data_IF_801304781853
#
_entry.id   IF_801304781853
#
_cell.length_a   1.000
_cell.length_b   1.000
_cell.length_c   1.000
_cell.angle_alpha   90.00
_cell.angle_beta   90.00
_cell.angle_gamma   90.00
#
_symmetry.space_group_name_H-M   'P 1'
#
loop_
_entity.id
_entity.type
_entity.pdbx_description
1 polymer ?
#
# COMPACT_ATOMS: atom_id res chain seq x y z
N UNK A 1 -26.27 17.85 -11.06
CA UNK A 1 -25.07 17.72 -12.24
C UNK A 1 -24.22 18.08 -10.92
N UNK A 2 -23.73 16.92 -9.84
CA UNK A 2 -22.71 17.08 -9.09
C UNK A 2 -21.68 17.25 -9.45
N UNK A 3 -20.28 17.84 -8.90
CA UNK A 3 -19.18 18.15 -9.66
C UNK A 3 -18.51 16.75 -9.16
N UNK A 4 -17.98 16.44 -9.81
CA UNK A 4 -16.77 15.12 -9.28
C UNK A 4 -15.64 15.84 -8.72
N UNK A 5 -15.35 15.18 -7.85
CA UNK A 5 -14.03 15.73 -6.99
C UNK A 5 -12.63 15.39 -8.15
N UNK A 6 -12.14 17.10 -8.38
CA UNK A 6 -11.04 16.54 -8.90
C UNK A 6 -10.13 15.87 -8.22
N UNK A 7 -9.30 14.14 -8.55
CA UNK A 7 -8.26 14.51 -8.00
C UNK A 7 -7.26 15.13 -8.47
N UNK A 8 -7.08 16.18 -7.22
CA UNK A 8 -5.46 16.69 -6.86
C UNK A 8 -4.53 15.79 -6.62
N UNK A 9 -3.16 16.17 -7.09
CA UNK A 9 -2.48 14.76 -7.07
C UNK A 9 -2.24 14.45 -5.43
N UNK A 10 -2.89 12.98 -5.47
CA UNK A 10 -2.43 12.35 -4.18
C UNK A 10 -1.69 11.64 -4.95
N UNK A 11 -0.47 11.13 -4.44
CA UNK A 11 0.57 10.18 -4.80
C UNK A 11 0.36 8.98 -4.09
N UNK A 12 0.66 7.59 -4.45
CA UNK A 12 0.38 6.24 -4.20
C UNK A 12 0.80 5.59 -3.13
N UNK A 13 1.44 6.62 -1.94
CA UNK A 13 2.16 6.48 -1.00
C UNK A 13 1.67 6.19 0.55
N UNK A 14 1.08 4.96 1.25
CA UNK A 14 0.56 5.40 2.35
C UNK A 14 1.79 4.86 3.32
N UNK A 15 1.73 5.92 4.36
CA UNK A 15 2.22 5.52 5.78
C UNK A 15 1.50 6.52 6.77
N UNK A 16 0.29 5.78 7.25
CA UNK A 16 0.46 6.05 8.68
C UNK A 16 -0.36 4.73 9.49
N UNK A 17 0.73 4.47 10.76
CA UNK A 17 0.08 3.80 11.96
C UNK A 17 -1.32 3.38 12.76
N UNK A 18 -1.91 4.77 12.03
CA UNK A 18 -2.87 4.67 12.65
C UNK A 18 -3.77 4.32 11.81
N UNK A 19 -4.11 4.27 10.85
CA UNK A 19 -4.88 3.46 9.66
C UNK A 19 -5.25 2.34 9.43
N UNK A 20 -4.18 1.22 9.65
CA UNK A 20 -3.83 0.07 9.30
C UNK A 20 -3.33 -0.62 10.85
N UNK A 21 -2.52 0.13 11.79
CA UNK A 21 -2.48 -0.57 12.77
C UNK A 21 -2.78 -1.48 14.19
N UNK A 22 -3.44 -0.43 14.37
CA UNK A 22 -4.13 -0.55 16.10
C UNK A 22 -5.14 -1.54 15.93
N UNK A 23 -5.39 -2.41 15.84
CA UNK A 23 -6.63 -3.67 15.99
C UNK A 23 -8.23 -3.10 15.70
N UNK A 24 -8.30 -2.21 15.83
CA UNK A 24 -9.70 -1.54 15.45
C UNK A 24 -9.81 -1.06 14.08
N UNK A 25 -9.89 -1.48 13.14
CA UNK A 25 -10.76 -0.31 11.96
C UNK A 25 -12.01 -0.43 12.18
N UNK A 26 -12.61 0.73 12.61
CA UNK A 26 -13.70 0.97 12.82
C UNK A 26 -14.24 1.64 10.62
N UNK A 27 -14.30 0.63 10.31
CA UNK A 27 -14.51 1.19 8.65
C UNK A 27 -15.85 1.82 8.74
N UNK A 28 -16.66 2.98 7.98
CA UNK A 28 -17.54 3.33 7.68
C UNK A 28 -18.84 2.43 7.32
N UNK A 29 -19.73 1.88 8.18
CA UNK A 29 -20.91 1.08 7.77
C UNK A 29 -20.44 -0.13 8.16
N UNK A 30 -20.87 -1.39 7.62
CA UNK A 30 -20.40 -2.72 8.18
C UNK A 30 -20.05 -3.45 7.04
N UNK A 31 -18.44 -3.54 7.68
CA UNK A 31 -17.53 -4.25 6.73
C UNK A 31 -17.61 -5.98 7.32
N UNK A 32 -17.76 -6.40 5.97
CA UNK A 32 -17.35 -8.24 6.15
C UNK A 32 -16.15 -8.67 6.11
N UNK A 33 -15.63 -7.90 4.93
CA UNK A 33 -14.68 -8.41 4.85
C UNK A 33 -13.80 -7.48 3.89
N UNK A 34 -12.40 -7.36 4.24
CA UNK A 34 -11.20 -6.64 2.96
C UNK A 34 -10.21 -7.58 2.81
N UNK A 35 -9.45 -7.08 1.99
CA UNK A 35 -8.37 -7.88 1.05
C UNK A 35 -7.70 -7.01 0.45
N UNK A 36 -6.42 -6.92 0.47
CA UNK A 36 -5.66 -6.12 -0.49
C UNK A 36 -4.05 -6.34 -0.83
N UNK A 37 -3.50 -5.14 -1.24
CA UNK A 37 -1.89 -4.78 -1.14
C UNK A 37 -1.87 -3.41 -1.01
N UNK A 38 -1.26 -2.73 0.04
CA UNK A 38 -0.47 -1.59 0.74
C UNK A 38 1.29 -2.11 0.21
N UNK A 39 1.51 -0.48 0.28
CA UNK A 39 2.57 -0.05 -0.16
C UNK A 39 3.49 0.91 1.18
N UNK A 40 4.31 0.69 2.00
CA UNK A 40 4.89 1.67 3.07
C UNK A 40 5.91 2.17 2.42
N UNK A 41 5.97 3.56 2.72
CA UNK A 41 7.01 4.33 2.20
C UNK A 41 8.54 4.19 3.19
N UNK A 42 8.02 3.53 4.31
CA UNK A 42 9.17 3.33 4.86
C UNK A 42 10.09 2.06 4.52
N UNK A 43 9.40 1.09 3.99
CA UNK A 43 9.77 0.04 2.99
C UNK A 43 9.42 -0.16 1.89
N UNK A 44 10.00 0.93 0.81
CA UNK A 44 9.65 0.77 -0.34
C UNK A 44 10.07 -0.36 -1.51
N UNK A 45 10.95 -1.13 -0.97
CA UNK A 45 10.93 -2.54 -2.18
C UNK A 45 9.84 -3.51 -1.54
N UNK A 46 9.44 -3.19 -0.60
CA UNK A 46 8.28 -4.42 0.04
C UNK A 46 7.03 -4.30 -0.39
N UNK A 47 5.95 -5.25 -0.73
CA UNK A 47 4.53 -5.20 -0.92
C UNK A 47 4.06 -5.70 0.41
N UNK A 48 2.47 -5.03 1.32
CA UNK A 48 2.52 -5.20 1.89
C UNK A 48 1.06 -6.19 1.66
N UNK A 49 0.78 -7.51 2.30
CA UNK A 49 -1.22 -8.00 2.10
C UNK A 49 -1.94 -7.37 3.56
N UNK A 50 -2.95 -7.16 3.06
CA UNK A 50 -4.28 -6.41 4.29
C UNK A 50 -4.98 -7.74 4.07
N UNK A 51 -5.82 -8.66 4.85
CA UNK A 51 -7.42 -9.19 5.04
C UNK A 51 -7.61 -9.01 6.52
N UNK A 52 -9.18 -8.26 6.09
CA UNK A 52 -10.18 -8.61 7.44
C UNK A 52 -10.80 -9.85 7.18
N UNK A 53 -11.42 -9.85 8.06
CA UNK A 53 -12.77 -10.55 8.39
C UNK A 53 -13.71 -10.82 9.60
N UNK A 54 -15.08 -9.81 9.42
CA UNK A 54 -15.18 -9.51 10.67
C UNK A 54 -13.99 -8.37 11.92
N UNK A 55 -14.27 -8.98 12.70
CA UNK A 55 -13.53 -8.20 13.89
C UNK A 55 -11.75 -8.11 13.92
N UNK A 56 -11.73 -9.14 12.36
CA UNK A 56 -10.05 -9.53 12.88
C UNK A 56 -9.37 -9.34 11.40
N UNK A 57 -8.28 -8.50 11.86
CA UNK A 57 -7.16 -7.83 11.00
C UNK A 57 -6.38 -8.68 10.79
N UNK A 58 -5.54 -9.02 9.78
CA UNK A 58 -4.09 -9.43 9.34
C UNK A 58 -3.42 -8.84 8.41
N UNK A 59 -1.75 -8.50 9.11
CA UNK A 59 -1.44 -7.95 7.48
C UNK A 59 0.12 -8.60 7.63
N UNK A 60 1.11 -8.80 6.49
CA UNK A 60 2.10 -8.86 6.77
C UNK A 60 2.89 -8.79 5.64
N UNK A 61 3.97 -9.12 5.22
CA UNK A 61 4.72 -9.34 3.76
C UNK A 61 3.81 -10.22 2.62
N UNK A 62 3.52 -9.75 1.25
CA UNK A 62 3.22 -10.16 0.42
C UNK A 62 4.38 -10.71 -1.03
N UNK A 63 5.59 -9.93 -0.31
CA UNK A 63 7.08 -9.89 -1.34
C UNK A 63 7.28 -8.65 -1.63
N UNK A 64 8.79 -8.63 -2.32
CA UNK A 64 9.12 -7.81 -3.09
C UNK A 64 8.75 -7.22 -4.24
N UNK A 65 8.69 -6.29 -4.71
CA UNK A 65 8.53 -5.46 -5.50
C UNK A 65 8.87 -6.03 -6.89
N UNK A 66 8.51 -6.07 -8.07
CA UNK A 66 9.64 -6.69 -9.09
C UNK A 66 10.39 -5.46 -9.32
N UNK A 67 10.31 -4.80 -9.47
CA UNK A 67 11.44 -3.42 -9.99
C UNK A 67 12.35 -2.57 -8.49
N UNK A 68 12.20 -3.82 -7.43
CA UNK A 68 13.56 -4.20 -6.46
C UNK A 68 13.44 -5.37 -6.30
N UNK A 69 13.18 -6.48 -7.01
CA UNK A 69 13.73 -7.45 -6.72
C UNK A 69 14.81 -7.59 -8.45
N UNK A 70 16.22 -8.47 -7.91
CA UNK A 70 16.73 -9.11 -8.72
C UNK A 70 16.00 -9.43 -10.08
N UNK A 71 17.37 -8.20 -10.95
CA UNK A 71 16.36 -9.11 -12.46
C UNK A 71 16.78 -10.39 -12.88
N UNK A 72 17.60 -11.28 -11.91
CA UNK A 72 17.67 -12.61 -12.19
C UNK A 72 16.65 -13.52 -11.44
N UNK A 73 15.69 -13.01 -10.78
CA UNK A 73 14.77 -13.66 -10.08
C UNK A 73 13.17 -13.14 -11.10
N UNK A 74 13.32 -12.39 -11.81
CA UNK A 74 12.15 -12.21 -13.08
C UNK A 74 11.52 -12.95 -13.95
N UNK A 75 11.20 -13.37 -14.41
CA UNK A 75 10.34 -14.08 -15.48
C UNK A 75 11.20 -14.02 -16.97
N UNK A 76 11.44 -14.54 -17.32
CA UNK A 76 12.21 -14.70 -19.09
C UNK A 76 11.36 -14.81 -20.30
N UNK A 77 9.93 -15.08 -19.59
CA UNK A 77 8.87 -15.11 -21.01
C UNK A 77 8.66 -13.86 -21.41
N UNK A 78 8.40 -13.23 -22.31
CA UNK A 78 8.18 -11.94 -22.93
C UNK A 78 6.59 -11.88 -22.34
N UNK A 79 5.24 -12.87 -22.53
CA UNK A 79 4.37 -12.32 -22.23
C UNK A 79 4.19 -11.37 -20.56
N UNK A 80 5.22 -12.72 -19.79
CA UNK A 80 4.80 -12.74 -18.45
C UNK A 80 5.37 -11.02 -18.24
N UNK A 81 6.68 -10.87 -18.89
CA UNK A 81 7.68 -9.38 -18.68
C UNK A 81 6.71 -8.08 -18.78
N UNK A 82 5.48 -8.62 -20.68
CA UNK A 82 5.49 -7.81 -20.45
C UNK A 82 3.77 -6.96 -19.97
N UNK A 83 3.22 -7.89 -19.18
CA UNK A 83 1.92 -7.75 -18.24
C UNK A 83 2.55 -7.05 -16.99
N UNK A 84 3.99 -7.17 -16.28
CA UNK A 84 4.32 -7.17 -15.42
C UNK A 84 4.95 -5.50 -15.36
N UNK A 85 5.56 -5.18 -16.47
CA UNK A 85 6.27 -3.86 -16.85
C UNK A 85 4.57 -2.62 -17.59
N UNK A 86 3.79 -3.65 -18.25
CA UNK A 86 2.41 -2.79 -18.49
C UNK A 86 1.67 -2.28 -16.64
N UNK A 87 2.21 -3.07 -15.95
CA UNK A 87 1.41 -2.26 -14.67
C UNK A 87 2.27 -1.44 -13.57
N UNK A 88 3.40 -1.24 -14.12
CA UNK A 88 4.04 -0.02 -13.89
C UNK A 88 3.88 1.32 -14.05
N UNK A 89 3.72 2.18 -12.74
CA UNK A 89 3.29 3.29 -13.06
C UNK A 89 4.58 4.60 -12.80
N UNK A 90 4.70 5.06 -13.80
CA UNK A 90 5.90 6.11 -13.42
C UNK A 90 7.02 6.14 -13.20
N UNK A 91 7.42 6.81 -12.26
CA UNK A 91 8.56 6.73 -10.92
C UNK A 91 8.19 5.84 -10.53
N UNK A 92 6.95 5.16 -9.97
CA UNK A 92 6.77 4.57 -8.89
C UNK A 92 6.94 3.07 -9.35
N UNK A 93 7.27 2.39 -10.73
CA UNK A 93 7.37 1.17 -11.27
C UNK A 93 6.53 0.39 -10.65
N UNK A 94 6.50 -0.66 -9.91
CA UNK A 94 5.23 -1.60 -9.74
C UNK A 94 4.46 -1.46 -8.40
N UNK A 95 4.83 -0.46 -7.53
CA UNK A 95 4.31 -0.16 -6.40
C UNK A 95 2.68 0.57 -6.60
N UNK A 96 1.63 -0.41 -5.94
CA UNK A 96 0.29 0.13 -5.70
C UNK A 96 -0.20 0.09 -4.37
N UNK A 97 -1.48 0.22 -4.25
CA UNK A 97 -2.31 0.15 -3.10
C UNK A 97 -3.52 -0.13 -3.89
N UNK A 98 -3.89 -1.26 -3.53
CA UNK A 98 -5.45 -1.87 -3.69
C UNK A 98 -5.89 -2.77 -2.48
N UNK A 99 -6.74 -2.41 -1.83
CA UNK A 99 -7.94 -2.42 -1.24
C UNK A 99 -9.26 -2.61 -1.26
N UNK A 100 -9.78 -3.89 -1.40
CA UNK A 100 -11.23 -4.24 -1.81
C UNK A 100 -12.07 -4.63 -0.02
N UNK A 101 -13.44 -3.62 -0.28
CA UNK A 101 -13.90 -4.19 0.90
C UNK A 101 -15.16 -4.54 0.51
N UNK A 102 -15.74 -5.52 1.33
CA UNK A 102 -17.25 -5.76 1.24
C UNK A 102 -17.90 -5.78 2.11
N UNK A 103 -19.30 -5.09 2.05
CA UNK A 103 -20.19 -5.31 3.21
C UNK A 103 -21.50 -4.55 2.98
N UNK A 104 -22.14 -3.94 4.13
CA UNK A 104 -23.72 -3.83 3.67
C UNK A 104 -23.35 -2.36 4.22
N UNK A 105 -24.00 -1.16 3.88
CA UNK A 105 -24.00 0.17 3.87
C UNK A 105 -22.38 0.51 4.02
N UNK A 106 -21.84 0.28 2.93
CA UNK A 106 -20.16 1.15 2.74
C UNK A 106 -20.56 2.42 2.81
N UNK A 107 -19.69 3.13 3.22
CA UNK A 107 -20.25 4.37 2.72
C UNK A 107 -18.23 4.54 2.15
N UNK A 108 -18.20 4.65 0.59
CA UNK A 108 -17.00 4.50 0.24
C UNK A 108 -16.51 6.32 0.56
N UNK A 109 -16.85 7.24 0.45
CA UNK A 109 -16.33 8.33 0.36
C UNK A 109 -15.18 8.78 1.68
N UNK A 110 -15.98 7.95 3.01
CA UNK A 110 -15.61 8.12 4.09
C UNK A 110 -14.29 6.99 4.72
N UNK A 111 -14.73 5.66 3.39
CA UNK A 111 -13.24 4.77 3.69
C UNK A 111 -12.12 5.53 2.77
N UNK A 112 -12.75 6.24 1.75
CA UNK A 112 -11.34 6.92 0.93
C UNK A 112 -10.81 7.82 2.14
N UNK A 113 -11.60 8.57 2.35
CA UNK A 113 -10.87 9.89 3.41
C UNK A 113 -10.30 9.13 4.43
N UNK A 114 -9.99 8.28 4.95
CA UNK A 114 -9.43 7.11 5.84
C UNK A 114 -8.22 7.07 5.77
N UNK A 115 -8.36 6.48 3.92
CA UNK A 115 -6.90 5.78 3.44
C UNK A 115 -5.84 6.83 3.23
N UNK A 116 -6.47 8.01 2.51
CA UNK A 116 -6.07 8.98 2.32
C UNK A 116 -5.39 9.68 3.57
N UNK A 117 -5.92 9.94 4.72
CA UNK A 117 -5.19 10.24 5.53
C UNK A 117 -4.14 9.26 6.20
N UNK A 118 -3.52 8.29 5.62
CA UNK A 118 -2.86 7.32 5.46
C UNK A 118 -1.69 8.35 4.05
N UNK A 119 -1.79 8.95 3.61
CA UNK A 119 -0.76 8.91 2.33
C UNK A 119 0.01 10.31 3.10
N UNK A 120 1.30 9.85 1.95
CA UNK A 120 2.25 11.22 2.20
C UNK A 120 2.16 12.80 1.71
N UNK A 121 2.00 13.20 2.77
CA UNK A 121 1.65 14.96 2.53
C UNK A 121 3.08 15.30 1.27
N UNK A 122 2.10 16.38 0.58
CA UNK A 122 3.28 16.68 -0.65
C UNK A 122 5.10 17.32 -0.12
N UNK A 123 4.81 17.97 0.88
CA UNK A 123 6.40 17.92 1.80
C UNK A 123 7.40 16.89 1.90
N UNK A 124 6.53 15.55 2.36
CA UNK A 124 7.36 14.34 2.77
C UNK A 124 7.53 13.85 1.33
N UNK A 125 6.85 13.76 0.14
CA UNK A 125 7.05 13.31 -1.08
C UNK A 125 8.15 13.71 -1.87
N UNK A 126 8.19 15.19 -1.54
CA UNK A 126 9.59 16.16 -1.99
C UNK A 126 10.20 15.62 -1.19
N UNK A 127 10.71 15.24 0.30
CA UNK A 127 11.74 14.51 1.02
C UNK A 127 12.51 13.18 0.77
N UNK A 128 11.79 12.38 -0.71
CA UNK A 128 12.15 11.80 -1.00
C UNK A 128 12.26 10.07 -0.39
N UNK A 129 13.14 9.21 -0.84
CA UNK A 129 13.12 7.82 -0.62
C UNK A 129 14.12 7.55 0.87
N UNK A 130 14.65 8.59 0.83
CA UNK A 130 15.91 8.61 1.87
C UNK A 130 15.01 8.98 3.54
N UNK A 131 14.35 10.22 3.47
CA UNK A 131 13.67 10.64 4.82
C UNK A 131 12.00 9.09 5.02
N UNK A 132 11.67 9.06 3.44
CA UNK A 132 10.48 8.19 4.22
C UNK A 132 11.30 6.55 5.04
N UNK A 133 12.33 6.27 4.32
CA UNK A 133 12.82 4.93 5.12
C UNK A 133 12.80 5.33 6.69
N UNK A 134 12.85 6.28 7.47
CA UNK A 134 13.05 7.19 8.53
C UNK A 134 11.73 7.36 9.30
N UNK A 135 10.54 7.65 8.52
CA UNK A 135 9.65 7.35 9.23
C UNK A 135 8.93 6.57 10.12
N UNK A 136 7.93 6.71 11.19
CA UNK A 136 7.57 6.02 12.25
C UNK A 136 6.81 4.84 11.66
N UNK A 137 7.59 3.49 11.98
CA UNK A 137 6.87 2.08 11.22
C UNK A 137 6.35 0.97 12.33
N UNK A 138 5.06 1.20 13.12
CA UNK A 138 4.46 0.29 14.05
C UNK A 138 4.80 -0.97 13.33
N UNK A 139 4.72 -1.22 12.21
CA UNK A 139 4.27 -2.90 11.53
C UNK A 139 5.32 -3.46 11.81
N UNK A 140 5.21 -5.08 12.50
CA UNK A 140 6.37 -5.62 12.77
C UNK A 140 7.11 -6.11 11.78
N UNK A 141 8.65 -6.35 11.77
CA UNK A 141 9.44 -6.32 10.59
C UNK A 141 9.17 -7.76 10.07
N UNK A 142 8.80 -7.88 8.39
CA UNK A 142 8.81 -8.63 7.60
C UNK A 142 9.84 -9.38 7.09
N UNK A 143 11.34 -9.17 7.36
CA UNK A 143 11.76 -9.42 6.39
C UNK A 143 13.24 -9.73 7.47
N UNK A 144 13.94 -10.61 7.39
CA UNK A 144 15.09 -10.67 8.07
C UNK A 144 16.19 -9.37 7.62
N UNK A 145 16.93 -9.24 8.69
CA UNK A 145 18.03 -8.48 8.71
C UNK A 145 18.94 -8.60 7.27
N UNK A 146 19.45 -8.04 6.15
CA UNK A 146 20.31 -8.87 5.40
C UNK A 146 21.40 -8.85 6.13
N UNK A 147 22.44 -9.89 6.39
CA UNK A 147 23.48 -9.88 6.77
C UNK A 147 24.99 -9.10 5.88
N UNK A 148 24.68 -8.02 5.96
CA UNK A 148 25.96 -7.68 5.54
C UNK A 148 27.32 -8.14 5.43
N UNK A 149 27.84 -9.55 4.61
CA UNK A 149 29.22 -10.46 4.62
C UNK A 149 30.16 -9.14 3.65
#
# INVERSE_FOLDING_TARGET
MHPQPTLEHKLPVTVLSGVLGAGKTDWPGNVLRSKGFFWLASRPDAAGEWSQAGGIVRHGPAGIWWDAAPREHWPTDPEHLARIEAEFDGDYGARREEIVFIGQNLQPERTREILDGGLLSEDEMAAGPRAWKALDDPFPRWFAEKSED
#
